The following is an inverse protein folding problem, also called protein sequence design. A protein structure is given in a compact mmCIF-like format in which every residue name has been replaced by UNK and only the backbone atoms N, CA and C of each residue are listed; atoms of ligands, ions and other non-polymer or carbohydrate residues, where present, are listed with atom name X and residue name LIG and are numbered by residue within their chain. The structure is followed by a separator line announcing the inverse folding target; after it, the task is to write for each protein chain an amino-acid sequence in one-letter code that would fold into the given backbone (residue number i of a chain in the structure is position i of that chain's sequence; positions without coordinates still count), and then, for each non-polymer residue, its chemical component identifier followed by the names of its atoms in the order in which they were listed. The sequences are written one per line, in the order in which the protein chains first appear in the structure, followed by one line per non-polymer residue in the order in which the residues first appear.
data_IF_609275111157
#
_entry.id   IF_609275111157
#
_cell.length_a   1.000
_cell.length_b   1.000
_cell.length_c   1.000
_cell.angle_alpha   90.00
_cell.angle_beta   90.00
_cell.angle_gamma   90.00
#
_symmetry.space_group_name_H-M   'P 1'
#
loop_
_entity.id
_entity.type
_entity.pdbx_description
1 polymer ?
#
# COMPACT_ATOMS: atom_id res chain seq x y z
N UNK A 1 -11.28 21.14 16.17
CA UNK A 1 -11.44 21.12 14.74
C UNK A 1 -10.80 20.52 13.89
N UNK A 2 -10.70 19.79 13.11
CA UNK A 2 -9.34 18.71 11.92
C UNK A 2 -9.60 19.38 10.85
N UNK A 3 -8.79 18.86 9.93
CA UNK A 3 -9.09 19.09 8.28
C UNK A 3 -9.33 17.46 8.08
N UNK A 4 -10.35 17.81 7.12
CA UNK A 4 -11.43 16.77 6.47
C UNK A 4 -11.35 17.08 4.64
N UNK A 5 -10.98 15.90 4.41
CA UNK A 5 -10.95 15.63 3.04
C UNK A 5 -10.90 14.35 2.57
N UNK A 6 -10.75 14.34 1.05
CA UNK A 6 -10.75 13.22 0.11
C UNK A 6 -9.51 13.08 -0.40
N UNK A 7 -8.37 11.75 -0.62
CA UNK A 7 -7.81 12.16 -1.21
C UNK A 7 -7.80 10.86 -2.54
N UNK A 8 -7.44 11.05 -3.35
CA UNK A 8 -7.50 10.07 -4.70
C UNK A 8 -5.92 9.68 -5.43
N UNK A 9 -5.34 8.53 -4.36
CA UNK A 9 -4.10 8.33 -5.98
C UNK A 9 -4.33 6.53 -6.30
N UNK A 10 -5.90 6.37 -6.26
CA UNK A 10 -6.24 5.33 -6.86
C UNK A 10 -5.94 4.04 -6.17
N UNK A 11 -5.21 3.03 -6.72
CA UNK A 11 -4.94 1.70 -5.11
C UNK A 11 -4.40 2.38 -4.33
N UNK A 12 -3.04 3.41 -4.08
CA UNK A 12 -2.76 3.61 -2.86
C UNK A 12 -3.11 4.91 -1.72
N UNK A 13 -4.62 5.07 -1.90
CA UNK A 13 -5.14 6.13 -1.40
C UNK A 13 -5.50 5.98 0.06
N UNK A 14 -5.25 4.92 0.28
CA UNK A 14 -5.84 4.58 1.89
C UNK A 14 -4.37 4.79 2.16
N UNK A 15 -3.20 4.18 1.81
CA UNK A 15 -2.05 4.38 2.57
C UNK A 15 -1.67 6.15 2.66
N UNK A 16 -1.82 6.52 1.14
CA UNK A 16 -1.83 7.96 1.36
C UNK A 16 -2.54 8.93 2.55
N UNK A 17 -3.88 8.46 2.74
CA UNK A 17 -4.32 9.30 3.97
C UNK A 17 -3.88 9.01 4.58
N UNK A 18 -3.49 7.42 4.86
CA UNK A 18 -2.63 7.41 6.41
C UNK A 18 -1.22 8.23 6.44
N UNK A 19 -0.71 8.52 5.66
CA UNK A 19 0.73 9.07 5.45
C UNK A 19 -0.03 10.56 5.42
N UNK A 20 -0.70 11.50 5.31
CA UNK A 20 -1.20 12.64 5.00
C UNK A 20 -1.46 13.17 6.69
N UNK A 21 -2.40 11.57 7.06
CA UNK A 21 -2.75 11.66 9.13
C UNK A 21 -1.83 12.34 9.18
N UNK A 22 -0.44 11.03 9.65
CA UNK A 22 0.95 11.32 10.09
C UNK A 22 1.57 12.74 9.85
N UNK A 23 1.52 13.17 8.91
CA UNK A 23 1.81 14.92 8.59
C UNK A 23 1.13 15.98 9.74
N UNK A 24 -0.02 15.32 9.65
CA UNK A 24 -0.91 16.41 10.21
C UNK A 24 -1.14 16.12 11.75
N UNK A 25 -0.61 15.04 12.33
CA UNK A 25 -0.18 14.39 13.67
C UNK A 25 0.83 15.16 14.45
N UNK A 26 2.04 15.31 13.30
CA UNK A 26 3.59 15.49 13.42
C UNK A 26 3.88 16.56 13.30
N UNK A 27 3.34 17.73 12.41
CA UNK A 27 3.95 18.88 11.60
C UNK A 27 3.46 19.96 12.32
N UNK A 28 4.14 20.66 12.93
CA UNK A 28 3.75 22.07 13.45
C UNK A 28 3.39 23.46 12.61
N UNK A 29 3.15 23.04 11.14
CA UNK A 29 2.25 23.83 9.87
C UNK A 29 1.01 23.35 9.92
N UNK A 30 1.05 22.66 10.82
CA UNK A 30 -0.61 22.27 10.72
C UNK A 30 -1.26 22.72 12.05
N UNK A 31 -2.60 22.83 12.57
CA UNK A 31 -2.96 22.92 13.74
C UNK A 31 -3.06 21.68 14.60
N UNK A 32 -2.77 21.36 15.67
CA UNK A 32 -1.78 20.48 16.29
C UNK A 32 -3.53 19.77 16.73
N UNK A 33 -3.37 18.34 16.30
CA UNK A 33 -3.90 17.59 16.61
C UNK A 33 -3.69 16.27 17.11
N UNK A 34 -4.45 16.25 18.27
CA UNK A 34 -4.19 14.50 18.90
C UNK A 34 -4.37 12.92 18.57
N UNK A 35 -5.19 12.89 17.33
CA UNK A 35 -5.91 12.01 16.60
C UNK A 35 -6.18 12.69 15.24
N UNK A 36 -5.93 11.34 14.17
CA UNK A 36 -6.54 11.12 12.83
C UNK A 36 -7.57 10.14 12.71
N UNK A 37 -8.45 10.18 11.90
CA UNK A 37 -9.12 9.04 11.70
C UNK A 37 -9.12 9.25 9.97
N UNK A 38 -8.34 7.91 9.95
CA UNK A 38 -7.78 7.21 8.42
C UNK A 38 -9.34 6.66 7.81
N UNK A 39 -9.80 6.75 6.92
CA UNK A 39 -11.04 6.12 5.71
C UNK A 39 -10.50 5.37 4.38
N UNK A 40 -10.89 4.13 4.71
CA UNK A 40 -10.45 3.71 2.86
C UNK A 40 -12.28 2.93 2.23
N UNK A 41 -12.52 3.25 1.62
CA UNK A 41 -14.10 2.94 0.50
C UNK A 41 -13.71 2.13 -0.77
N UNK A 42 -14.24 1.43 -1.09
CA UNK A 42 -14.55 1.16 -2.45
C UNK A 42 -15.49 -0.10 -2.62
N UNK A 43 -16.52 0.61 -3.61
CA UNK A 43 -17.80 -0.39 -3.70
C UNK A 43 -17.94 -0.02 -5.14
N UNK A 44 -18.36 -1.25 -5.99
CA UNK A 44 -18.67 -1.33 -7.50
C UNK A 44 -20.10 -1.43 -7.50
N UNK A 45 -20.64 -0.34 -7.03
CA UNK A 45 -22.46 -0.07 -7.67
C UNK A 45 -22.66 0.44 -8.98
N UNK A 46 -21.91 0.33 -9.70
CA UNK A 46 -22.26 0.30 -11.11
C UNK A 46 -20.75 -0.67 -12.06
N UNK A 47 -21.61 -1.39 -13.45
CA UNK A 47 -20.35 -2.13 -14.48
C UNK A 47 -19.94 -1.65 -14.65
N UNK A 48 -19.81 -0.15 -15.06
CA UNK A 48 -18.95 0.81 -15.91
C UNK A 48 -17.34 0.58 -15.33
N UNK A 49 -17.36 0.39 -13.99
CA UNK A 49 -15.81 0.05 -13.71
C UNK A 49 -14.92 -1.22 -14.09
N UNK A 50 -15.59 -1.91 -14.15
CA UNK A 50 -15.42 -3.58 -14.20
C UNK A 50 -15.28 -3.24 -16.11
N UNK A 51 -16.66 -2.90 -17.12
CA UNK A 51 -16.54 -2.62 -18.31
C UNK A 51 -15.20 -1.87 -18.67
N UNK A 52 -14.50 -1.10 -18.29
CA UNK A 52 -13.60 -0.07 -18.44
C UNK A 52 -12.21 -1.03 -17.97
N UNK A 53 -11.92 -1.12 -17.26
CA UNK A 53 -10.93 -2.13 -16.62
C UNK A 53 -10.60 -3.92 -17.24
N UNK A 54 -11.93 -4.10 -17.95
CA UNK A 54 -11.69 -5.13 -18.93
C UNK A 54 -11.22 -4.73 -20.25
N UNK A 55 -12.06 -3.18 -20.62
CA UNK A 55 -11.14 -2.65 -21.82
C UNK A 55 -9.79 -2.51 -21.61
N UNK A 56 -9.49 -2.37 -20.32
CA UNK A 56 -7.87 -1.41 -20.08
C UNK A 56 -7.21 -2.82 -19.89
N UNK A 57 -7.57 -4.25 -19.99
CA UNK A 57 -6.96 -5.62 -19.67
C UNK A 57 -6.34 -5.74 -18.63
N UNK A 58 -7.36 -5.27 -17.40
CA UNK A 58 -6.71 -5.10 -16.09
C UNK A 58 -7.20 -6.15 -15.29
N UNK A 59 -8.02 -6.85 -15.95
CA UNK A 59 -9.08 -7.99 -14.66
C UNK A 59 -8.35 -9.36 -15.38
N UNK A 60 -8.08 -10.46 -14.36
CA UNK A 60 -8.01 -11.53 -14.51
C UNK A 60 -9.35 -12.59 -14.97
N UNK A 61 -9.00 -13.12 -16.56
CA UNK A 61 -9.81 -13.87 -17.07
C UNK A 61 -10.64 -15.06 -16.03
N UNK A 62 -10.01 -15.59 -15.11
CA UNK A 62 -10.32 -16.22 -13.85
C UNK A 62 -11.33 -15.72 -12.93
N UNK A 63 -10.84 -14.38 -12.49
CA UNK A 63 -11.68 -13.50 -11.66
C UNK A 63 -10.95 -13.78 -10.42
N UNK A 64 -9.62 -14.07 -10.54
CA UNK A 64 -8.34 -14.18 -9.12
C UNK A 64 -7.18 -13.00 -9.20
N UNK A 65 -6.73 -12.55 -8.11
CA UNK A 65 -5.87 -12.31 -8.13
C UNK A 65 -4.60 -13.37 -7.66
N UNK A 66 -3.78 -13.72 -8.95
CA UNK A 66 -2.52 -14.72 -8.92
C UNK A 66 -1.60 -13.85 -8.17
N UNK A 67 -1.58 -13.74 -7.51
CA UNK A 67 -0.05 -12.84 -6.76
C UNK A 67 1.12 -13.90 -6.76
N UNK A 68 2.03 -13.34 -7.42
CA UNK A 68 3.70 -14.22 -7.68
C UNK A 68 3.43 -15.52 -8.02
N UNK A 69 1.68 -15.74 -8.88
CA UNK A 69 2.14 -17.01 -9.47
C UNK A 69 2.62 -16.85 -10.64
N UNK A 70 2.53 -17.74 -11.49
CA UNK A 70 3.11 -17.70 -12.74
C UNK A 70 1.96 -17.60 -14.21
N UNK A 71 0.87 -17.93 -13.43
CA UNK A 71 -0.57 -17.85 -14.51
C UNK A 71 -1.20 -16.30 -14.02
N UNK A 72 -0.43 -15.29 -13.40
CA UNK A 72 -0.92 -14.18 -13.25
C UNK A 72 -1.63 -13.53 -14.84
N UNK A 73 -2.52 -13.10 -14.84
CA UNK A 73 -2.94 -12.55 -15.89
C UNK A 73 -3.82 -11.01 -15.86
N UNK A 74 -3.98 -10.42 -14.58
CA UNK A 74 -4.58 -9.52 -14.16
C UNK A 74 -5.29 -9.40 -12.69
N UNK A 75 -6.30 -8.44 -12.01
CA UNK A 75 -6.51 -9.10 -10.59
C UNK A 75 -8.11 -8.82 -10.76
N UNK A 76 -8.50 -9.27 -9.55
CA UNK A 76 -9.89 -9.38 -9.55
C UNK A 76 -10.60 -8.29 -8.35
N UNK A 77 -11.11 -7.65 -9.00
CA UNK A 77 -11.92 -6.23 -8.13
C UNK A 77 -12.50 -7.23 -6.26
N UNK A 78 -11.94 -5.82 -5.87
CA UNK A 78 -12.42 -6.69 -4.30
C UNK A 78 -13.93 -5.10 -3.77
N UNK A 79 -14.12 -5.46 -2.80
CA UNK A 79 -14.95 -4.28 -2.36
C UNK A 79 -14.79 -4.21 -0.69
N UNK A 80 -14.36 -3.11 -0.22
CA UNK A 80 -13.98 -2.75 0.97
C UNK A 80 -14.21 -1.80 2.18
N UNK A 81 -14.91 -1.67 3.42
CA UNK A 81 -14.79 -0.48 3.82
C UNK A 81 -14.12 -0.44 5.43
N UNK A 82 -12.57 0.19 5.65
CA UNK A 82 -12.09 0.31 6.55
C UNK A 82 -12.21 1.88 6.96
N UNK A 83 -11.60 1.94 8.78
CA UNK A 83 -11.19 3.03 9.11
C UNK A 83 -10.27 2.72 10.31
N UNK A 84 -9.53 3.80 10.64
CA UNK A 84 -8.47 3.55 11.85
C UNK A 84 -8.25 4.78 12.43
N UNK A 85 -8.05 4.57 14.08
CA UNK A 85 -7.88 6.03 14.42
C UNK A 85 -6.39 5.99 15.12
N UNK A 86 -5.74 6.83 14.25
CA UNK A 86 -3.98 7.21 14.32
C UNK A 86 -4.17 8.05 15.37
N UNK A 87 -3.15 8.18 16.61
CA UNK A 87 -3.29 8.85 18.08
C UNK A 87 -1.48 9.30 17.80
N UNK A 88 -1.23 11.38 18.46
CA UNK A 88 -0.26 11.00 18.68
C UNK A 88 0.28 10.82 20.26
N UNK A 89 0.35 9.66 20.51
CA UNK A 89 0.81 9.52 21.87
C UNK A 89 1.42 8.21 21.75
N UNK A 90 2.23 8.15 23.47
CA UNK A 90 2.87 7.05 23.17
C UNK A 90 2.02 5.00 23.41
N UNK A 91 2.52 4.38 22.71
CA UNK A 91 1.50 2.93 22.11
C UNK A 91 1.52 2.42 23.62
N UNK A 92 0.16 2.21 24.30
CA UNK A 92 -0.22 1.56 25.10
C UNK A 92 -1.22 0.50 25.01
N UNK A 93 -1.00 -0.88 24.79
CA UNK A 93 -2.00 -1.82 24.99
C UNK A 93 -3.02 -1.58 25.67
N UNK A 94 -2.72 -1.73 26.90
CA UNK A 94 -3.77 -1.72 27.83
C UNK A 94 -4.82 -0.67 27.45
N UNK A 95 -4.85 0.36 26.56
CA UNK A 95 -5.59 1.33 26.06
C UNK A 95 -6.20 1.17 24.63
N UNK A 96 -6.55 -0.29 24.38
CA UNK A 96 -6.84 -0.68 22.99
C UNK A 96 -6.10 -0.31 22.03
N UNK A 97 -4.64 0.28 22.22
CA UNK A 97 -3.65 0.53 20.78
C UNK A 97 -3.27 -0.56 20.36
N UNK A 98 -3.46 -1.06 19.13
CA UNK A 98 -3.10 -2.33 18.54
C UNK A 98 -1.67 -2.73 17.47
N UNK A 99 -0.92 -1.21 17.10
CA UNK A 99 0.17 -1.02 16.34
C UNK A 99 0.39 0.35 16.75
N UNK A 100 1.93 0.25 17.01
CA UNK A 100 2.50 1.33 16.35
C UNK A 100 3.41 2.20 14.81
N UNK A 101 2.23 3.10 14.38
CA UNK A 101 2.94 3.78 13.40
C UNK A 101 4.13 4.33 13.10
N UNK A 102 5.34 2.77 12.72
CA UNK A 102 6.87 3.55 12.54
C UNK A 102 6.86 4.84 12.16
N UNK A 103 6.63 4.51 10.93
CA UNK A 103 6.92 5.43 9.78
C UNK A 103 6.13 5.64 8.45
N UNK A 104 6.41 6.33 7.71
CA UNK A 104 5.85 6.27 6.28
C UNK A 104 6.07 6.78 4.85
N UNK A 105 6.27 6.71 3.88
CA UNK A 105 6.62 7.22 2.77
C UNK A 105 5.71 7.39 1.69
N UNK A 106 5.63 8.47 0.72
CA UNK A 106 4.82 8.04 -0.66
C UNK A 106 5.45 9.08 -1.48
N UNK A 107 6.02 8.25 -2.95
CA UNK A 107 6.29 8.95 -4.01
C UNK A 107 5.31 8.95 -4.97
N UNK A 108 6.15 9.13 -6.55
CA UNK A 108 5.32 8.79 -7.65
C UNK A 108 6.38 8.12 -9.00
N UNK A 109 6.20 7.65 -9.66
CA UNK A 109 6.90 6.73 -10.47
C UNK A 109 7.74 7.29 -11.61
N UNK A 110 7.13 9.17 -11.95
CA UNK A 110 7.73 9.67 -12.47
C UNK A 110 7.17 9.15 -14.33
N UNK A 111 8.52 9.64 -14.92
CA UNK A 111 8.47 8.41 -15.85
C UNK A 111 8.83 7.16 -16.19
N UNK A 112 7.55 6.37 -17.06
CA UNK A 112 7.53 5.12 -17.11
C UNK A 112 7.51 4.97 -18.71
N UNK A 113 7.69 3.07 -18.46
CA UNK A 113 7.11 2.29 -20.22
C UNK A 113 5.85 2.89 -20.39
N UNK A 114 4.86 3.19 -19.91
CA UNK A 114 3.64 3.74 -19.78
C UNK A 114 2.80 4.40 -19.14
N UNK A 115 1.62 4.97 -19.05
CA UNK A 115 0.94 5.34 -17.76
C UNK A 115 0.55 4.81 -17.09
N UNK A 116 0.62 3.34 -17.11
CA UNK A 116 -0.29 2.28 -16.07
C UNK A 116 1.15 1.94 -15.49
N UNK A 117 2.49 1.35 -16.59
CA UNK A 117 3.88 1.17 -16.14
C UNK A 117 4.16 1.27 -14.44
N UNK A 118 4.37 0.11 -13.85
CA UNK A 118 5.20 0.73 -12.96
C UNK A 118 6.57 0.48 -12.45
N UNK A 119 7.01 1.64 -11.60
CA UNK A 119 8.17 1.89 -11.70
C UNK A 119 9.47 1.39 -10.67
N UNK A 120 9.91 0.02 -10.78
CA UNK A 120 10.49 -0.62 -10.10
C UNK A 120 12.01 0.37 -9.45
N UNK A 121 12.72 0.98 -9.48
CA UNK A 121 13.23 2.23 -9.31
C UNK A 121 12.65 3.41 -8.33
N UNK A 122 11.51 3.23 -8.61
CA UNK A 122 10.52 4.43 -7.72
C UNK A 122 10.15 3.87 -6.58
N UNK A 123 9.68 2.29 -6.85
CA UNK A 123 9.59 1.46 -5.64
C UNK A 123 10.77 1.12 -5.20
N UNK A 124 11.95 1.41 -4.72
CA UNK A 124 12.95 0.87 -4.77
C UNK A 124 13.31 2.47 -3.79
N UNK A 125 13.17 3.48 -4.16
CA UNK A 125 13.53 4.50 -3.29
C UNK A 125 12.14 4.90 -2.19
N UNK A 126 10.77 4.23 -2.73
CA UNK A 126 10.25 4.48 -1.70
C UNK A 126 10.41 3.78 -0.33
N UNK A 127 10.82 2.48 -0.43
CA UNK A 127 11.05 1.50 0.44
C UNK A 127 12.25 2.01 1.01
N UNK A 128 13.43 2.53 0.71
CA UNK A 128 14.54 2.84 1.22
C UNK A 128 13.93 4.03 1.69
N UNK A 129 13.65 4.95 2.13
CA UNK A 129 12.93 6.04 2.19
C UNK A 129 12.16 5.76 3.58
N UNK A 130 11.15 4.72 3.61
CA UNK A 130 11.03 4.62 5.05
C UNK A 130 11.83 3.57 5.61
N UNK A 131 12.32 2.88 5.71
CA UNK A 131 13.40 2.05 6.28
C UNK A 131 13.79 3.57 7.08
N UNK A 132 14.83 4.12 5.98
CA UNK A 132 15.80 5.16 6.69
C UNK A 132 14.86 6.16 7.52
N UNK A 133 13.85 6.55 7.01
CA UNK A 133 12.93 7.48 8.36
C UNK A 133 12.64 6.73 9.76
N UNK A 134 12.21 5.27 9.36
CA UNK A 134 12.45 4.50 10.86
C UNK A 134 13.79 4.30 11.02
N UNK A 135 14.62 4.45 10.79
CA UNK A 135 15.83 3.89 11.12
C UNK A 135 16.21 2.50 11.79
N UNK A 136 15.72 1.70 11.04
CA UNK A 136 15.96 0.12 10.98
C UNK A 136 16.78 -0.15 9.92
N UNK A 137 17.47 -1.82 9.55
CA UNK A 137 17.47 -2.39 8.96
C UNK A 137 16.99 -3.34 8.08
N UNK A 138 17.25 -3.83 6.96
CA UNK A 138 15.80 -4.38 6.47
C UNK A 138 16.06 -6.03 6.70
N UNK A 139 16.85 -6.07 7.43
CA UNK A 139 16.95 -7.35 8.00
C UNK A 139 16.04 -7.51 9.31
N UNK A 140 15.51 -6.47 9.75
CA UNK A 140 14.71 -5.94 10.74
C UNK A 140 13.19 -6.15 10.62
N UNK A 141 13.03 -6.49 9.19
CA UNK A 141 11.64 -6.74 8.44
C UNK A 141 11.03 -8.19 8.60
N UNK A 142 10.79 -8.78 8.89
CA UNK A 142 9.77 -10.54 9.49
C UNK A 142 8.87 -10.43 7.98
N UNK A 143 8.13 -9.93 7.92
CA UNK A 143 6.68 -10.05 6.99
C UNK A 143 7.17 -8.64 6.18
N UNK A 144 6.26 -8.64 5.37
CA UNK A 144 5.90 -7.20 4.27
C UNK A 144 4.83 -7.99 3.67
N UNK A 145 3.45 -7.03 3.87
CA UNK A 145 2.25 -7.42 3.36
C UNK A 145 2.35 -6.11 1.60
N UNK A 146 2.30 -6.72 0.22
CA UNK A 146 3.20 -6.21 -0.78
C UNK A 146 1.36 -6.01 -1.39
N UNK A 147 1.64 -4.86 -2.44
CA UNK A 147 0.64 -4.72 -3.47
C UNK A 147 0.00 -5.73 -4.22
N UNK A 148 0.70 -6.81 -4.81
CA UNK A 148 0.78 -8.10 -5.41
C UNK A 148 -0.52 -8.15 -5.88
N UNK A 149 -1.25 -7.62 -6.95
CA UNK A 149 -2.09 -7.36 -7.87
C UNK A 149 -1.63 -8.47 -8.56
N UNK A 150 -0.95 -9.69 -8.80
CA UNK A 150 -1.33 -10.56 -9.38
C UNK A 150 -1.28 -10.53 -11.20
N UNK A 151 -0.17 -9.52 -12.02
CA UNK A 151 -0.05 -9.35 -13.18
C UNK A 151 0.90 -9.63 -13.64
N UNK A 152 1.42 -9.88 -14.52
CA UNK A 152 1.96 -10.70 -15.10
C UNK A 152 3.83 -9.62 -15.50
N UNK A 153 3.54 -8.29 -15.32
CA UNK A 153 4.49 -7.21 -15.38
C UNK A 153 4.61 -6.84 -13.79
N UNK A 154 3.69 -6.20 -13.26
CA UNK A 154 4.27 -5.67 -12.02
C UNK A 154 4.28 -6.49 -10.53
N UNK A 155 3.59 -7.92 -10.64
CA UNK A 155 4.36 -9.03 -9.85
C UNK A 155 6.10 -8.68 -9.59
N UNK A 156 6.59 -9.16 -11.26
CA UNK A 156 8.38 -9.12 -10.77
C UNK A 156 8.26 -8.01 -10.61
N UNK A 157 8.22 -7.00 -11.01
CA UNK A 157 8.82 -5.87 -10.66
C UNK A 157 8.94 -4.85 -9.09
N UNK A 158 8.18 -5.61 -9.03
CA UNK A 158 7.27 -4.91 -6.63
C UNK A 158 8.67 -5.93 -6.31
N UNK A 159 8.86 -7.37 -6.32
CA UNK A 159 9.63 -8.16 -5.73
C UNK A 159 10.85 -7.86 -6.50
N UNK A 160 11.16 -7.39 -7.27
CA UNK A 160 12.34 -6.70 -8.04
C UNK A 160 12.85 -6.02 -6.99
N UNK A 161 11.94 -5.06 -6.99
CA UNK A 161 12.27 -3.50 -6.16
C UNK A 161 12.94 -3.89 -4.77
N UNK A 162 11.42 -4.41 -4.34
CA UNK A 162 11.53 -4.86 -2.78
C UNK A 162 13.09 -5.84 -2.46
N UNK A 163 13.53 -6.85 -3.38
CA UNK A 163 14.65 -7.42 -3.57
C UNK A 163 15.89 -7.01 -3.30
N UNK A 164 16.17 -5.68 -4.06
CA UNK A 164 17.33 -5.26 -4.11
C UNK A 164 17.22 -3.98 -2.76
N UNK A 165 16.33 -3.88 -2.41
CA UNK A 165 16.32 -3.18 -0.69
C UNK A 165 16.74 -4.19 0.48
N UNK A 166 16.18 -5.39 0.18
CA UNK A 166 16.19 -6.52 1.49
C UNK A 166 17.67 -6.79 1.49
N UNK A 167 17.81 -7.25 0.09
CA UNK A 167 19.67 -8.25 0.00
C UNK A 167 20.57 -7.62 0.48
N UNK A 168 20.37 -6.14 0.93
CA UNK A 168 21.44 -5.26 1.37
C UNK A 168 22.40 -5.60 2.36
N UNK A 169 21.39 -6.14 3.71
CA UNK A 169 21.74 -6.95 4.96
C UNK A 169 21.62 -8.44 4.60
N UNK A 170 22.25 -9.12 4.62
CA UNK A 170 21.88 -10.76 4.41
C UNK A 170 21.63 -11.08 6.11
N UNK A 171 20.52 -12.02 5.93
CA UNK A 171 19.46 -12.86 6.72
C UNK A 171 19.41 -14.02 6.58
N UNK A 172 19.53 -14.61 7.75
CA UNK A 172 19.35 -16.20 8.40
C UNK A 172 18.29 -17.01 7.56
N UNK A 173 17.22 -16.16 8.22
CA UNK A 173 15.76 -16.41 7.68
C UNK A 173 15.22 -15.69 6.43
N UNK A 174 14.57 -16.22 6.00
CA UNK A 174 13.86 -15.55 4.67
C UNK A 174 12.88 -14.20 5.57
N UNK A 175 12.57 -13.59 4.54
CA UNK A 175 11.56 -12.25 5.04
C UNK A 175 10.22 -13.20 4.11
N UNK A 176 8.98 -13.14 4.83
CA UNK A 176 7.62 -13.56 4.78
C UNK A 176 6.99 -12.36 3.65
N UNK A 177 6.64 -12.85 2.53
CA UNK A 177 5.83 -12.02 1.85
C UNK A 177 4.33 -12.28 1.36
N UNK A 178 3.23 -11.34 2.06
CA UNK A 178 2.12 -11.72 1.52
C UNK A 178 1.48 -10.68 0.94
N UNK A 179 -0.13 -11.20 0.34
CA UNK A 179 -0.84 -10.05 0.44
C UNK A 179 -2.40 -10.79 0.25
N UNK A 180 -3.02 -9.40 0.84
CA UNK A 180 -4.55 -10.14 0.88
C UNK A 180 -4.99 -10.03 -0.51
N UNK A 181 -4.39 -9.58 -1.52
CA UNK A 181 -5.48 -9.32 -2.87
C UNK A 181 -5.94 -10.96 -3.25
N UNK A 182 -4.96 -12.06 -2.82
CA UNK A 182 -5.35 -13.15 -3.34
C UNK A 182 -6.43 -13.97 -2.04
N UNK A 183 -6.60 -13.02 -1.26
CA UNK A 183 -8.49 -13.28 -0.39
C UNK A 183 -9.45 -12.66 -0.63
N UNK A 184 -9.26 -11.32 -0.72
CA UNK A 184 -10.84 -10.51 -0.86
C UNK A 184 -10.74 -9.60 -2.61
N UNK A 185 -9.48 -10.37 -3.45
CA UNK A 185 -9.18 -9.27 -4.37
C UNK A 185 -9.01 -7.80 -4.41
N UNK A 186 -8.24 -6.74 -5.39
CA UNK A 186 -7.94 -5.90 -5.08
C UNK A 186 -9.67 -5.12 -4.84
N UNK A 187 -9.05 -4.37 -3.72
CA UNK A 187 -10.07 -3.00 -2.90
C UNK A 187 -9.85 -1.96 -3.47
N UNK A 188 -9.07 -1.43 -4.31
CA UNK A 188 -8.63 -0.41 -5.41
C UNK A 188 -8.29 1.02 -3.86
N UNK A 189 -9.29 2.06 -4.08
CA UNK A 189 -9.20 3.33 -3.08
C UNK A 189 -8.99 2.23 -1.50
N UNK A 190 -9.61 1.93 -1.10
CA UNK A 190 -9.25 0.49 0.59
C UNK A 190 -8.63 -0.45 0.52
N UNK A 191 -7.29 -0.76 -0.97
CA UNK A 191 -6.70 -1.65 -1.22
C UNK A 191 -5.25 -2.11 0.44
N UNK A 192 -5.23 -0.65 0.93
CA UNK A 192 -3.97 -0.84 2.15
C UNK A 192 -4.56 -0.41 3.28
#
# INVERSE_FOLDING_TARGET
KGASMTIDTACSASLVCTHTGKLYLLHDMYDACEAVIVCGVNLSMSPFTYIGGCGAGMHSHIGRCFTYNFSADGYMRGEATAAISIKSKAFTPELGDFALMAGSQVNQDGRSASLTAPNGPSQERCNRAVIKEVMIKPREIDTTECHGTGTSLGDPIEIGAYRKVMAEDPRDEPVTITSSKSNLGHCEGSAG
#
